data_IF_969938117853
#
_entry.id   IF_969938117853
#
_cell.length_a   1.000
_cell.length_b   1.000
_cell.length_c   1.000
_cell.angle_alpha   90.00
_cell.angle_beta   90.00
_cell.angle_gamma   90.00
#
_symmetry.space_group_name_H-M   'P 1'
#
loop_
_entity.id
_entity.type
_entity.pdbx_description
1 polymer ?
#
# COMPACT_ATOMS: atom_id res chain seq x y z
N UNK A 1 7.36 -7.03 -3.31
CA UNK A 1 6.31 -5.64 -2.64
C UNK A 1 4.87 -6.38 -2.52
N UNK A 2 4.56 -6.46 -1.18
CA UNK A 2 2.83 -6.58 -0.84
C UNK A 2 2.57 -4.84 -0.39
N UNK A 3 1.27 -4.65 -0.64
CA UNK A 3 0.80 -3.30 -0.35
C UNK A 3 -0.64 -3.61 0.28
N UNK A 4 -0.71 -3.44 1.89
CA UNK A 4 -1.85 -3.53 2.45
C UNK A 4 -2.49 -2.30 2.64
N UNK A 5 -3.46 -2.27 1.67
CA UNK A 5 -4.35 -1.08 2.35
C UNK A 5 -5.42 -1.26 3.30
N UNK A 6 -5.44 0.16 3.95
CA UNK A 6 -6.18 0.19 5.67
C UNK A 6 -7.33 1.10 5.00
N UNK A 7 -8.48 0.89 4.67
CA UNK A 7 -9.61 2.26 4.35
C UNK A 7 -10.21 2.04 5.97
N UNK A 8 -10.38 3.60 6.59
CA UNK A 8 -10.99 3.49 7.83
C UNK A 8 -11.91 4.90 7.17
N UNK A 9 -13.17 4.61 7.49
CA UNK A 9 -13.96 5.59 6.82
C UNK A 9 -14.21 6.59 5.99
N UNK A 10 -14.75 7.57 5.51
CA UNK A 10 -15.14 8.47 4.80
C UNK A 10 -14.27 9.66 5.36
N UNK A 11 -12.82 9.97 4.72
CA UNK A 11 -12.18 11.37 4.78
C UNK A 11 -11.80 11.36 3.84
N UNK A 12 -11.65 13.06 3.53
CA UNK A 12 -10.79 13.16 2.58
C UNK A 12 -9.42 12.83 2.39
N UNK A 13 -8.97 12.37 1.21
CA UNK A 13 -7.63 11.75 1.09
C UNK A 13 -6.73 13.04 1.04
N UNK A 14 -5.63 12.91 1.95
CA UNK A 14 -4.22 12.60 2.20
C UNK A 14 -3.92 11.68 1.36
N UNK A 15 -3.58 11.32 0.68
CA UNK A 15 -2.34 10.32 -0.29
C UNK A 15 -1.13 10.67 -0.24
N UNK A 16 -0.63 9.98 0.43
CA UNK A 16 0.97 10.20 0.97
C UNK A 16 1.39 8.91 0.00
N UNK A 17 1.74 9.75 -1.20
CA UNK A 17 2.84 8.42 -2.17
C UNK A 17 4.09 7.84 -1.12
N UNK A 18 4.18 6.80 -1.65
CA UNK A 18 5.39 6.50 -1.03
C UNK A 18 5.96 5.65 -1.91
N UNK A 19 7.29 5.97 -2.70
CA UNK A 19 7.90 4.89 -3.37
C UNK A 19 8.65 4.08 -3.23
N UNK A 20 8.61 2.73 -3.35
CA UNK A 20 9.68 1.65 -2.88
C UNK A 20 10.23 0.84 -3.85
N UNK A 21 11.34 0.70 -4.24
CA UNK A 21 11.80 -0.02 -5.30
C UNK A 21 11.34 -1.06 -5.28
N UNK A 22 11.41 -2.17 -6.44
CA UNK A 22 10.89 -3.39 -6.68
C UNK A 22 11.77 -4.26 -6.47
N UNK A 23 12.97 -4.52 -6.05
CA UNK A 23 14.25 -4.82 -5.70
C UNK A 23 14.68 -5.05 -3.57
N UNK A 24 13.53 -4.19 -3.11
CA UNK A 24 13.47 -4.16 -1.85
C UNK A 24 12.23 -5.09 -1.33
N UNK A 25 12.68 -6.28 -0.64
CA UNK A 25 11.84 -7.03 -0.67
C UNK A 25 11.02 -6.34 1.06
N UNK A 26 9.55 -6.00 1.10
CA UNK A 26 8.91 -5.20 2.19
C UNK A 26 7.60 -5.44 2.02
N UNK A 27 7.19 -5.16 3.16
CA UNK A 27 5.49 -4.86 3.28
C UNK A 27 4.82 -3.85 3.25
N UNK A 28 4.50 -3.11 1.94
CA UNK A 28 3.63 -1.60 2.55
C UNK A 28 2.52 -1.72 3.41
N UNK A 29 2.65 -1.14 4.59
CA UNK A 29 1.42 -0.83 5.39
C UNK A 29 0.70 0.59 5.07
N UNK A 30 -0.51 0.44 4.43
CA UNK A 30 -0.94 2.26 4.34
C UNK A 30 -2.27 2.55 4.90
N UNK A 31 -2.14 2.98 5.90
CA UNK A 31 -3.41 4.20 6.41
C UNK A 31 -4.28 4.54 5.66
N UNK A 32 -5.72 4.09 5.22
CA UNK A 32 -6.12 5.20 4.20
C UNK A 32 -7.58 5.75 5.35
N UNK A 33 -7.82 7.13 5.00
CA UNK A 33 -8.28 8.31 5.58
C UNK A 33 -8.26 7.80 7.12
N UNK A 34 -7.21 7.29 7.75
CA UNK A 34 -7.52 7.45 9.31
C UNK A 34 -8.13 8.54 9.82
N UNK A 35 -8.65 8.31 11.07
CA UNK A 35 -9.24 9.32 11.91
C UNK A 35 -7.64 9.94 12.66
N UNK A 36 -6.62 9.58 12.95
CA UNK A 36 -5.34 9.90 13.19
C UNK A 36 -4.85 10.86 12.41
N UNK A 37 -4.28 12.32 12.72
CA UNK A 37 -3.32 12.87 11.77
C UNK A 37 -2.00 11.91 11.76
N UNK A 38 -1.59 11.21 12.84
CA UNK A 38 -0.54 10.75 13.27
C UNK A 38 -0.14 9.16 12.33
N UNK A 39 -0.93 9.02 11.47
CA UNK A 39 -0.76 8.03 10.55
C UNK A 39 0.07 8.38 9.70
N UNK A 40 0.90 6.75 9.56
CA UNK A 40 2.07 6.87 8.06
C UNK A 40 1.47 6.48 7.46
N UNK A 41 2.19 5.72 6.30
CA UNK A 41 2.76 4.26 5.32
C UNK A 41 3.72 3.87 6.19
N UNK A 42 4.02 2.65 6.59
CA UNK A 42 4.80 2.02 7.51
C UNK A 42 5.17 1.38 6.30
N UNK A 43 6.62 0.97 5.77
CA UNK A 43 7.25 -0.35 5.57
C UNK A 43 8.06 -1.06 6.49
N UNK A 44 7.50 -2.30 6.44
CA UNK A 44 8.06 -3.43 7.52
C UNK A 44 9.03 -4.43 6.79
N UNK A 45 9.80 -4.91 6.79
CA UNK A 45 10.96 -6.42 6.19
C UNK A 45 9.25 -7.25 6.21
N UNK A 46 10.11 -8.12 5.09
CA UNK A 46 9.30 -8.90 4.41
C UNK A 46 9.36 -10.34 5.24
N UNK A 47 9.68 -10.52 6.08
CA UNK A 47 10.27 -11.30 7.34
C UNK A 47 8.44 -10.97 8.89
N UNK A 48 7.60 -9.74 8.39
CA UNK A 48 7.17 -9.29 9.62
C UNK A 48 5.97 -10.30 9.35
N UNK A 49 5.57 -10.43 10.22
CA UNK A 49 3.80 -11.27 10.25
C UNK A 49 2.54 -10.25 11.07
N UNK A 50 1.87 -9.30 10.04
CA UNK A 50 0.80 -8.44 10.86
C UNK A 50 -0.07 -9.33 11.23
N UNK A 51 -0.89 -9.06 12.16
CA UNK A 51 -2.09 -9.55 12.88
C UNK A 51 -2.98 -8.24 12.90
N UNK A 52 -3.94 -7.81 11.99
CA UNK A 52 -5.02 -6.94 12.21
C UNK A 52 -6.28 -7.86 12.27
N UNK A 53 -6.52 -7.27 14.39
CA UNK A 53 -8.00 -7.79 14.88
C UNK A 53 -8.97 -6.74 14.90
N UNK A 54 -9.98 -6.95 14.44
CA UNK A 54 -11.59 -5.92 14.88
C UNK A 54 -11.45 -6.14 16.48
N UNK A 55 -11.63 -5.11 17.06
CA UNK A 55 -12.24 -5.24 18.12
C UNK A 55 -13.02 -5.48 19.14
N UNK A 56 -13.35 -6.00 19.99
CA UNK A 56 -14.68 -6.39 20.60
C UNK A 56 -15.83 -5.58 20.72
N UNK A 57 -15.18 -4.11 20.92
CA UNK A 57 -16.30 -2.90 21.33
C UNK A 57 -15.97 -2.03 19.40
N UNK A 58 -15.78 -2.99 18.83
CA UNK A 58 -16.05 -1.82 17.53
C UNK A 58 -17.82 -1.57 16.88
N UNK A 59 -17.88 -0.64 16.37
CA UNK A 59 -18.96 -0.46 16.47
C UNK A 59 -19.62 -0.79 15.20
N UNK A 60 -18.64 -1.36 14.01
CA UNK A 60 -19.50 -2.15 13.17
C UNK A 60 -18.38 -3.24 12.52
N UNK A 61 -19.26 -4.08 11.84
CA UNK A 61 -18.08 -5.00 10.75
C UNK A 61 -17.21 -4.39 10.08
N UNK A 62 -16.09 -5.04 9.92
CA UNK A 62 -14.96 -4.58 8.73
C UNK A 62 -15.10 -5.92 7.42
N UNK A 63 -14.83 -4.93 6.79
CA UNK A 63 -14.42 -5.63 5.42
C UNK A 63 -13.19 -5.73 4.59
N UNK A 64 -12.94 -6.99 4.25
CA UNK A 64 -11.45 -7.00 3.68
C UNK A 64 -12.01 -7.64 2.27
N UNK A 65 -10.79 -7.26 1.20
CA UNK A 65 -11.15 -7.50 -0.24
C UNK A 65 -9.58 -7.86 -0.93
N UNK A 66 -9.29 -8.42 -1.70
CA UNK A 66 -8.09 -8.88 -2.21
C UNK A 66 -8.29 -8.58 -3.85
N UNK A 67 -6.89 -7.44 -3.76
CA UNK A 67 -6.88 -7.08 -5.30
C UNK A 67 -8.51 -6.15 -5.85
N UNK A 68 -9.27 -5.67 -4.76
CA UNK A 68 -10.65 -4.92 -5.02
C UNK A 68 -11.67 -6.03 -5.36
N UNK A 69 -11.39 -7.27 -5.34
CA UNK A 69 -12.22 -8.41 -5.49
C UNK A 69 -12.38 -9.53 -4.12
N UNK A 70 -13.53 -10.35 -4.68
CA UNK A 70 -13.88 -11.17 -3.25
C UNK A 70 -13.99 -10.78 -2.34
N UNK A 71 -14.61 -9.66 -2.05
CA UNK A 71 -15.25 -9.00 -0.49
C UNK A 71 -15.79 -9.66 0.56
N UNK A 72 -15.33 -10.00 1.70
CA UNK A 72 -15.47 -11.03 2.77
C UNK A 72 -15.67 -9.67 4.03
N UNK A 73 -16.81 -10.10 4.60
CA UNK A 73 -17.08 -9.48 5.70
C UNK A 73 -16.30 -10.23 7.09
N UNK A 74 -16.03 -9.43 7.79
CA UNK A 74 -15.06 -9.54 9.37
C UNK A 74 -16.20 -9.20 10.57
N UNK A 75 -16.30 -9.87 11.66
CA UNK A 75 -17.21 -9.59 12.46
C UNK A 75 -15.70 -9.24 13.98
N UNK A 76 -17.06 -8.64 14.46
CA UNK A 76 -15.88 -8.23 15.86
C UNK A 76 -14.93 -9.44 16.48
N UNK A 77 -14.08 -9.45 16.91
CA UNK A 77 -13.55 -10.56 17.46
C UNK A 77 -12.57 -11.31 16.35
N UNK A 78 -12.91 -11.45 14.84
CA UNK A 78 -12.15 -11.46 14.16
C UNK A 78 -10.55 -10.90 13.59
N UNK A 79 -9.51 -12.02 13.23
CA UNK A 79 -8.86 -11.03 13.19
C UNK A 79 -8.36 -11.64 11.84
N UNK A 80 -7.03 -11.24 10.60
CA UNK A 80 -6.47 -11.42 9.30
C UNK A 80 -4.92 -11.58 9.51
N UNK A 81 -4.37 -12.30 9.04
CA UNK A 81 -3.12 -12.01 9.38
C UNK A 81 -1.91 -12.76 7.87
N UNK A 82 -1.08 -11.50 7.72
CA UNK A 82 -0.45 -11.39 6.34
C UNK A 82 0.90 -11.32 6.87
N UNK A 83 1.17 -11.96 6.12
CA UNK A 83 2.67 -12.28 5.71
C UNK A 83 3.16 -12.60 4.00
N UNK A 84 4.74 -12.51 3.99
CA UNK A 84 4.98 -12.53 2.82
C UNK A 84 4.94 -13.96 2.10
N UNK A 85 4.61 -14.02 0.79
CA UNK A 85 4.25 -15.50 0.25
C UNK A 85 5.70 -16.34 -0.17
N UNK A 86 6.06 -17.55 0.22
CA UNK A 86 6.77 -17.91 -0.25
C UNK A 86 7.20 -18.15 -1.74
N UNK A 87 6.10 -17.91 -2.34
CA UNK A 87 5.69 -17.90 -3.92
C UNK A 87 6.16 -16.75 -4.52
N UNK A 88 7.07 -16.54 -5.21
CA UNK A 88 7.47 -15.00 -5.90
C UNK A 88 6.49 -15.39 -7.03
N UNK A 89 6.02 -14.11 -7.69
CA UNK A 89 5.16 -13.37 -9.08
C UNK A 89 6.42 -13.26 -9.87
N UNK A 90 6.43 -14.35 -11.03
CA UNK A 90 7.72 -13.88 -11.91
C UNK A 90 6.58 -12.35 -12.22
N UNK A 91 7.95 -11.44 -12.95
CA UNK A 91 7.39 -10.61 -14.00
C UNK A 91 8.28 -10.36 -15.37
N UNK A 92 7.57 -9.71 -16.11
CA UNK A 92 8.16 -9.15 -17.66
C UNK A 92 9.25 -7.70 -17.34
N UNK A 93 10.73 -8.32 -17.45
CA UNK A 93 11.41 -7.17 -17.60
C UNK A 93 11.57 -6.76 -19.25
N UNK A 94 12.10 -5.73 -19.76
CA UNK A 94 12.14 -5.03 -21.02
C UNK A 94 13.86 -4.77 -20.88
N UNK A 95 14.10 -4.18 -20.18
CA UNK A 95 15.83 -4.32 -20.31
C UNK A 95 16.35 -4.67 -18.93
N UNK A 96 16.51 -4.02 -17.61
CA UNK A 96 16.80 -4.32 -16.78
C UNK A 96 15.65 -3.74 -15.59
N UNK A 97 15.65 -4.35 -14.45
CA UNK A 97 14.45 -3.74 -13.31
C UNK A 97 14.78 -2.52 -12.38
N UNK A 98 16.15 -2.23 -12.92
CA UNK A 98 16.17 -0.34 -11.78
C UNK A 98 16.08 0.29 -12.98
N UNK A 99 16.59 0.32 -14.30
CA UNK A 99 16.35 0.78 -15.68
C UNK A 99 15.05 1.31 -15.44
N UNK A 100 14.08 -0.28 -16.16
CA UNK A 100 12.98 0.02 -16.21
C UNK A 100 12.01 0.58 -15.32
N UNK A 101 12.41 0.67 -14.24
CA UNK A 101 11.59 1.23 -12.59
C UNK A 101 11.80 2.99 -12.86
N UNK A 102 12.66 3.15 -13.08
CA UNK A 102 13.41 5.00 -12.95
C UNK A 102 12.58 5.32 -14.63
N UNK A 103 12.64 4.72 -15.61
CA UNK A 103 11.79 5.22 -16.87
C UNK A 103 10.13 4.72 -16.49
N UNK A 104 10.05 4.37 -15.68
CA UNK A 104 8.50 4.33 -15.18
C UNK A 104 8.38 5.39 -14.79
N UNK A 105 8.84 6.18 -13.53
CA UNK A 105 8.66 6.52 -12.80
C UNK A 105 8.38 8.26 -13.72
N UNK A 106 9.82 8.16 -14.67
CA UNK A 106 9.73 9.73 -15.96
C UNK A 106 8.05 9.59 -16.61
N UNK A 107 7.96 8.46 -16.81
CA UNK A 107 6.93 8.78 -18.19
C UNK A 107 5.73 8.50 -17.34
N UNK A 108 4.98 8.37 -16.38
CA UNK A 108 4.28 7.84 -15.30
C UNK A 108 3.55 8.83 -14.57
N UNK A 109 4.96 9.75 -13.89
CA UNK A 109 4.60 10.41 -12.59
C UNK A 109 5.26 11.88 -13.43
N UNK A 110 5.90 11.93 -14.81
CA UNK A 110 6.93 13.23 -14.75
C UNK A 110 8.23 13.36 -13.59
N UNK A 111 8.26 12.26 -13.11
CA UNK A 111 9.78 12.10 -12.02
C UNK A 111 10.77 13.30 -12.40
N UNK A 112 11.02 14.40 -11.48
CA UNK A 112 12.13 15.32 -11.36
C UNK A 112 11.84 16.23 -12.86
N UNK A 113 10.46 16.36 -13.56
CA UNK A 113 10.22 17.24 -14.53
C UNK A 113 10.19 18.40 -14.05
N UNK A 114 10.87 19.42 -14.60
CA UNK A 114 10.38 20.64 -13.93
C UNK A 114 9.14 21.30 -15.76
N UNK A 115 7.98 21.77 -14.87
CA UNK A 115 7.61 22.55 -16.11
C UNK A 115 8.12 23.74 -16.44
N UNK A 116 8.01 24.43 -17.12
CA UNK A 116 8.11 26.05 -17.15
C UNK A 116 7.59 26.75 -16.76
N UNK A 117 7.83 27.81 -16.08
CA UNK A 117 6.92 28.47 -15.15
C UNK A 117 7.10 29.69 -15.95
N UNK A 118 5.84 29.60 -16.87
CA UNK A 118 5.51 31.56 -17.70
C UNK A 118 6.02 32.23 -16.42
N UNK A 119 7.13 33.34 -17.08
CA UNK A 119 6.96 34.35 -15.97
C UNK A 119 5.68 35.32 -16.15
N UNK A 120 5.18 35.67 -14.86
CA UNK A 120 4.28 36.43 -14.73
C UNK A 120 4.42 38.02 -15.61
#
# INVERSE_FOLDING_TARGET
>A
MFVVHLIVDEAPLKIVLLLVHPNVPCILFTPICPHSLSFRPVILPDSARLELKISEDARNNAWISFDGKRRQQLSRGDSIRICMSQHPLPTVKKADQTGDWFGSLIRCLNWNERLDQKAL
#
